data_IF_528895730604
#
_entry.id   IF_528895730604
#
_cell.length_a   1.000
_cell.length_b   1.000
_cell.length_c   1.000
_cell.angle_alpha   90.00
_cell.angle_beta   90.00
_cell.angle_gamma   90.00
#
_symmetry.space_group_name_H-M   'P 1'
#
loop_
_entity.id
_entity.type
_entity.pdbx_description
1 polymer ?
#
# COMPACT_ATOMS: atom_id res chain seq x y z
N UNK A 1 -7.46 61.43 -55.09
CA UNK A 1 -8.68 60.15 -55.17
C UNK A 1 -8.53 59.24 -53.81
N UNK A 2 -9.62 59.98 -52.83
CA UNK A 2 -9.44 59.20 -51.59
C UNK A 2 -10.42 58.05 -51.83
N UNK A 3 -9.03 56.99 -51.07
CA UNK A 3 -9.85 55.61 -50.94
C UNK A 3 -10.23 55.59 -49.91
N UNK A 4 -11.46 55.62 -50.12
CA UNK A 4 -12.95 55.07 -49.08
C UNK A 4 -12.81 54.02 -48.09
N UNK A 5 -12.07 53.43 -46.83
CA UNK A 5 -11.84 52.57 -46.11
C UNK A 5 -13.50 52.47 -45.75
N UNK A 6 -14.01 51.44 -46.66
CA UNK A 6 -15.06 50.65 -45.68
C UNK A 6 -14.72 50.10 -44.70
N UNK A 7 -15.34 50.55 -43.59
CA UNK A 7 -15.74 50.59 -42.05
C UNK A 7 -15.80 48.93 -41.53
N UNK A 8 -17.30 48.69 -42.63
CA UNK A 8 -17.39 47.09 -42.68
C UNK A 8 -16.20 46.02 -42.97
N UNK A 9 -15.04 46.07 -43.50
CA UNK A 9 -14.22 45.42 -44.31
C UNK A 9 -13.35 45.21 -42.95
N UNK A 10 -13.49 46.59 -42.23
CA UNK A 10 -11.79 46.37 -41.50
C UNK A 10 -13.00 45.58 -39.93
N UNK A 11 -13.84 45.89 -39.66
CA UNK A 11 -14.47 45.08 -38.66
C UNK A 11 -14.32 43.40 -39.15
N UNK A 12 -14.57 43.29 -40.41
CA UNK A 12 -14.47 41.74 -40.45
C UNK A 12 -13.11 40.91 -40.25
N UNK A 13 -12.30 41.78 -40.72
CA UNK A 13 -10.92 41.32 -40.97
C UNK A 13 -10.17 41.06 -39.76
N UNK A 14 -10.55 42.29 -38.72
CA UNK A 14 -10.15 42.18 -37.24
C UNK A 14 -10.85 41.18 -36.72
N UNK A 15 -11.84 40.71 -36.79
CA UNK A 15 -12.50 39.56 -35.93
C UNK A 15 -12.11 38.34 -36.56
N UNK A 16 -12.04 37.94 -38.01
CA UNK A 16 -11.28 36.92 -38.16
C UNK A 16 -9.88 37.32 -37.77
N UNK A 17 -8.90 38.08 -37.70
CA UNK A 17 -7.16 38.06 -37.05
C UNK A 17 -7.63 37.67 -35.69
N UNK A 18 -9.08 38.33 -34.90
CA UNK A 18 -8.89 37.53 -33.60
C UNK A 18 -9.11 36.57 -33.38
N UNK A 19 -10.32 35.66 -34.34
CA UNK A 19 -10.38 34.71 -33.76
C UNK A 19 -9.20 33.49 -34.06
N UNK A 20 -8.22 33.80 -34.82
CA UNK A 20 -7.01 32.92 -35.56
C UNK A 20 -6.39 33.03 -34.58
N UNK A 21 -5.87 34.12 -33.50
CA UNK A 21 -4.92 34.51 -32.66
C UNK A 21 -5.39 34.17 -31.20
N UNK A 22 -7.05 33.67 -31.55
CA UNK A 22 -7.03 32.67 -30.15
C UNK A 22 -6.87 31.28 -29.58
N UNK A 23 -6.83 30.70 -31.20
CA UNK A 23 -5.94 29.81 -30.64
C UNK A 23 -4.57 29.23 -30.25
N UNK A 24 -3.66 30.35 -29.92
CA UNK A 24 -2.23 30.47 -29.01
C UNK A 24 -3.21 30.21 -28.23
N UNK A 25 -4.39 29.93 -27.18
CA UNK A 25 -4.98 30.67 -25.65
C UNK A 25 -4.38 29.51 -24.89
N UNK A 26 -3.75 29.12 -24.63
CA UNK A 26 -2.76 28.83 -23.02
C UNK A 26 -2.54 27.36 -23.27
N UNK A 27 -0.91 27.17 -22.81
CA UNK A 27 -0.44 25.50 -22.81
C UNK A 27 -0.63 25.32 -21.49
N UNK A 28 -1.48 24.09 -21.55
CA UNK A 28 -1.86 24.17 -20.12
C UNK A 28 -0.48 23.29 -19.40
N UNK A 29 0.25 23.00 -19.87
CA UNK A 29 1.94 22.26 -19.11
C UNK A 29 2.55 23.12 -18.67
N UNK A 30 2.28 23.14 -17.33
CA UNK A 30 3.24 24.56 -16.44
C UNK A 30 4.42 23.39 -16.09
N UNK A 31 4.30 22.31 -15.57
CA UNK A 31 5.24 21.46 -14.55
C UNK A 31 6.64 21.42 -15.38
N UNK A 32 7.86 22.08 -15.64
CA UNK A 32 8.66 21.91 -16.07
C UNK A 32 9.64 21.02 -15.15
N UNK A 33 9.50 20.45 -14.02
CA UNK A 33 10.24 19.69 -13.50
C UNK A 33 9.66 17.92 -14.05
N UNK A 34 10.71 17.30 -13.91
CA UNK A 34 10.53 15.79 -13.36
C UNK A 34 9.45 15.17 -12.76
N UNK A 35 9.21 15.67 -11.11
CA UNK A 35 8.08 15.53 -10.40
C UNK A 35 6.85 15.37 -11.07
N UNK A 36 5.90 14.18 -11.08
CA UNK A 36 4.86 13.85 -11.11
C UNK A 36 3.77 14.85 -10.29
N UNK A 37 2.78 15.74 -11.02
CA UNK A 37 1.89 16.55 -10.25
C UNK A 37 1.05 15.80 -9.57
N UNK A 38 0.57 14.37 -10.07
CA UNK A 38 -0.13 13.63 -9.86
C UNK A 38 0.36 12.51 -8.45
N UNK A 39 0.56 13.16 -7.15
CA UNK A 39 0.79 11.89 -6.40
C UNK A 39 0.29 10.62 -5.45
N UNK A 40 1.15 9.44 -5.18
CA UNK A 40 0.29 8.84 -4.15
C UNK A 40 -0.20 9.42 -2.94
N UNK A 41 -1.48 9.31 -2.33
CA UNK A 41 -1.96 9.64 -1.40
C UNK A 41 -2.54 7.89 -0.44
N UNK A 42 -1.65 8.04 0.65
CA UNK A 42 -2.39 6.97 1.26
C UNK A 42 -3.36 7.26 2.54
N UNK A 43 -4.21 6.61 2.56
CA UNK A 43 -5.06 6.90 3.46
C UNK A 43 -5.12 5.53 4.65
N UNK A 44 -5.41 6.01 5.86
CA UNK A 44 -5.36 4.50 6.74
C UNK A 44 -6.97 5.04 7.87
N UNK A 45 -7.00 4.14 7.76
CA UNK A 45 -8.37 3.95 8.82
C UNK A 45 -7.72 2.69 10.09
N UNK A 46 -8.16 3.04 11.19
CA UNK A 46 -8.10 2.17 12.77
C UNK A 46 -9.10 1.69 13.10
N UNK A 47 -9.41 0.32 13.66
CA UNK A 47 -10.57 -0.14 13.85
C UNK A 47 -10.23 -0.92 14.98
N UNK A 48 -10.37 -0.05 15.98
CA UNK A 48 -10.37 -1.02 18.13
C UNK A 48 -11.38 -1.51 18.29
N UNK A 49 -10.50 -2.53 19.15
CA UNK A 49 -11.68 -3.37 20.44
C UNK A 49 -10.82 -3.31 21.58
N UNK A 50 -11.33 -3.25 22.63
CA UNK A 50 -11.34 -3.06 23.73
C UNK A 50 -11.72 -4.54 24.19
N UNK A 51 -10.80 -5.28 24.93
CA UNK A 51 -10.54 -6.57 25.26
C UNK A 51 -10.30 -6.62 27.03
N UNK A 52 -10.70 -7.57 27.63
CA UNK A 52 -10.63 -8.06 28.93
C UNK A 52 -9.33 -8.85 28.91
N UNK A 53 -8.27 -8.40 29.87
CA UNK A 53 -7.06 -9.24 29.73
C UNK A 53 -7.13 -9.87 31.44
N UNK A 54 -6.38 -10.84 31.58
CA UNK A 54 -6.29 -11.58 32.53
C UNK A 54 -4.92 -12.35 32.50
N UNK A 55 -4.17 -12.22 33.98
CA UNK A 55 -2.46 -12.45 34.21
C UNK A 55 -2.41 -13.59 33.49
N UNK A 56 -2.56 -14.92 32.92
CA UNK A 56 -2.47 -15.78 32.41
C UNK A 56 -2.87 -15.55 30.42
N UNK A 57 -3.40 -14.55 30.02
CA UNK A 57 -3.50 -14.36 28.33
C UNK A 57 -4.76 -13.50 28.61
N UNK A 58 -5.78 -13.86 27.03
CA UNK A 58 -6.70 -13.69 26.78
C UNK A 58 -7.93 -15.32 27.64
N UNK A 59 -8.84 -14.63 28.28
CA UNK A 59 -9.94 -15.46 28.94
C UNK A 59 -10.58 -16.21 27.54
N UNK A 60 -11.02 -17.60 27.05
CA UNK A 60 -11.43 -18.10 26.90
C UNK A 60 -13.03 -17.31 25.73
N UNK A 61 -13.69 -16.49 26.77
CA UNK A 61 -14.40 -16.11 26.29
C UNK A 61 -14.03 -14.79 25.48
N UNK A 62 -13.39 -13.81 25.61
CA UNK A 62 -12.57 -13.02 25.04
C UNK A 62 -11.83 -13.32 23.53
N UNK A 63 -11.29 -14.45 23.49
CA UNK A 63 -10.56 -15.30 22.50
C UNK A 63 -11.84 -15.22 21.34
N UNK A 64 -12.87 -15.89 22.11
CA UNK A 64 -14.19 -16.21 20.74
C UNK A 64 -14.49 -14.44 20.46
N UNK A 65 -14.52 -13.84 20.95
CA UNK A 65 -14.93 -12.51 20.70
C UNK A 65 -14.16 -11.80 19.64
N UNK A 66 -12.90 -11.99 19.75
CA UNK A 66 -11.75 -11.61 18.89
C UNK A 66 -12.03 -12.34 17.41
N UNK A 67 -12.19 -13.40 17.52
CA UNK A 67 -12.28 -14.40 16.50
C UNK A 67 -13.46 -14.04 15.65
N UNK A 68 -14.40 -13.71 16.53
CA UNK A 68 -16.07 -13.32 15.74
C UNK A 68 -15.55 -12.15 15.04
N UNK A 69 -14.96 -11.00 16.01
CA UNK A 69 -14.64 -9.72 15.43
C UNK A 69 -13.63 -9.64 13.96
N UNK A 70 -12.49 -9.99 14.35
CA UNK A 70 -11.62 -11.00 12.72
C UNK A 70 -12.43 -11.48 11.51
N UNK A 71 -13.53 -12.09 11.90
CA UNK A 71 -14.21 -12.83 11.02
C UNK A 71 -14.98 -10.87 10.12
N UNK A 72 -15.76 -11.02 11.34
CA UNK A 72 -16.41 -9.81 10.51
C UNK A 72 -15.87 -8.44 10.25
N UNK A 73 -14.98 -8.31 11.09
CA UNK A 73 -14.02 -7.22 10.15
C UNK A 73 -13.24 -7.78 8.27
N UNK A 74 -13.43 -8.67 7.90
CA UNK A 74 -12.98 -9.98 6.70
C UNK A 74 -11.22 -9.37 6.63
N UNK A 75 -10.44 -9.76 7.46
CA UNK A 75 -9.24 -9.51 7.88
C UNK A 75 -8.31 -10.19 6.76
N UNK A 76 -7.97 -9.38 5.85
CA UNK A 76 -7.15 -9.54 4.28
C UNK A 76 -6.00 -9.54 4.63
N UNK A 77 -4.98 -9.74 3.27
CA UNK A 77 -3.75 -9.22 3.02
C UNK A 77 -3.83 -7.70 3.26
N UNK A 78 -2.41 -7.48 3.74
CA UNK A 78 -2.50 -5.79 4.19
C UNK A 78 -2.92 -5.26 5.46
N UNK A 79 -4.00 -5.93 5.67
CA UNK A 79 -4.33 -5.62 7.59
C UNK A 79 -3.23 -5.69 8.33
N UNK A 80 -2.97 -4.69 9.49
CA UNK A 80 -1.94 -4.91 10.31
C UNK A 80 -3.11 -4.74 12.14
N UNK A 81 -2.20 -5.89 12.48
CA UNK A 81 -2.72 -6.16 13.98
C UNK A 81 -1.49 -5.58 14.78
N UNK A 82 -2.28 -4.60 15.52
CA UNK A 82 -1.15 -4.37 16.82
C UNK A 82 -1.98 -4.55 18.09
N UNK A 83 -1.19 -4.50 19.50
CA UNK A 83 -1.48 -4.69 20.66
C UNK A 83 -0.89 -3.22 21.12
N UNK A 84 -1.83 -2.75 21.76
CA UNK A 84 -1.84 -2.13 22.95
C UNK A 84 -2.65 -2.52 24.25
N UNK A 85 -0.96 -2.78 25.32
CA UNK A 85 -1.57 -3.18 26.35
C UNK A 85 -0.63 -2.45 27.49
N UNK A 86 -1.37 -1.89 28.32
CA UNK A 86 -0.57 -1.50 29.42
C UNK A 86 0.19 -1.61 30.52
N UNK A 87 -0.11 -2.99 30.35
CA UNK A 87 1.06 -4.49 31.37
C UNK A 87 1.57 -4.83 30.01
N UNK A 88 1.66 -4.73 28.75
CA UNK A 88 2.58 -5.68 28.26
C UNK A 88 2.84 -7.05 28.63
N UNK A 89 1.58 -7.45 28.54
CA UNK A 89 1.57 -9.03 29.10
C UNK A 89 1.86 -10.18 27.72
N UNK A 90 3.16 -10.49 28.27
CA UNK A 90 3.12 -11.29 26.92
C UNK A 90 2.32 -12.64 26.16
N UNK A 91 1.75 -13.48 27.63
CA UNK A 91 0.58 -14.32 27.25
C UNK A 91 -0.73 -13.39 26.50
N UNK A 92 -0.99 -12.29 26.46
CA UNK A 92 -2.22 -11.94 25.64
C UNK A 92 -1.45 -11.13 24.47
N UNK A 93 -0.27 -11.20 23.78
CA UNK A 93 0.52 -11.08 22.62
C UNK A 93 0.34 -12.30 22.01
N UNK A 94 0.82 -13.71 22.79
CA UNK A 94 0.65 -15.02 22.21
C UNK A 94 -0.62 -15.66 21.46
N UNK A 95 -1.49 -15.22 22.74
CA UNK A 95 -3.17 -15.69 21.92
C UNK A 95 -3.09 -14.65 21.10
N UNK A 96 -3.37 -13.79 20.95
CA UNK A 96 -3.71 -12.67 19.66
C UNK A 96 -2.80 -13.15 18.71
N UNK A 97 -1.68 -13.65 18.77
CA UNK A 97 -0.97 -14.17 17.36
C UNK A 97 -1.24 -15.44 17.27
N UNK A 98 -1.84 -15.94 18.34
CA UNK A 98 -2.14 -17.36 17.65
C UNK A 98 -3.93 -17.48 16.82
N UNK A 99 -4.42 -16.40 17.65
CA UNK A 99 -5.83 -16.04 16.49
C UNK A 99 -5.47 -15.03 15.21
N UNK A 100 -4.47 -13.95 15.12
CA UNK A 100 -3.97 -13.51 13.98
C UNK A 100 -3.18 -14.59 12.98
N UNK A 101 -2.67 -15.55 13.23
CA UNK A 101 -2.17 -16.59 12.68
C UNK A 101 -2.83 -17.35 11.59
N UNK A 102 -4.17 -17.79 12.24
CA UNK A 102 -5.35 -18.09 11.05
C UNK A 102 -5.65 -17.42 9.96
N UNK A 103 -5.60 -15.89 9.89
CA UNK A 103 -5.72 -14.96 8.82
C UNK A 103 -4.37 -14.97 7.80
N UNK A 104 -3.08 -15.70 8.39
CA UNK A 104 -2.24 -15.33 7.86
C UNK A 104 -1.32 -13.90 8.24
N UNK A 105 -1.93 -13.69 9.41
CA UNK A 105 -1.84 -12.11 10.16
C UNK A 105 -0.73 -12.45 10.97
N UNK A 106 0.66 -11.23 11.06
CA UNK A 106 1.69 -11.25 12.26
C UNK A 106 1.03 -9.77 13.24
N UNK A 107 1.25 -9.99 14.41
CA UNK A 107 0.97 -8.72 15.06
C UNK A 107 2.21 -8.28 15.34
N UNK A 108 2.05 -6.82 14.88
CA UNK A 108 2.76 -5.46 14.62
C UNK A 108 3.39 -5.28 16.20
N UNK A 109 4.97 -5.17 16.44
CA UNK A 109 5.59 -4.83 17.49
C UNK A 109 4.97 -3.22 18.09
N UNK A 110 4.78 -2.26 16.89
CA UNK A 110 4.23 -0.82 17.23
C UNK A 110 2.79 -0.80 17.14
N UNK A 111 2.10 -0.90 18.25
CA UNK A 111 0.74 0.17 18.04
C UNK A 111 0.88 1.41 17.77
N UNK A 112 -0.58 2.15 16.61
CA UNK A 112 -0.26 3.54 16.84
C UNK A 112 -1.10 3.84 17.92
N UNK A 113 -0.98 5.34 18.14
CA UNK A 113 -1.33 6.12 19.17
C UNK A 113 -2.99 5.78 19.23
N UNK A 114 -3.12 5.40 20.19
CA UNK A 114 -4.73 5.36 20.25
C UNK A 114 -4.77 6.62 20.78
N UNK A 115 -6.23 7.11 20.77
CA UNK A 115 -6.48 8.51 21.05
C UNK A 115 -7.44 7.94 22.99
N UNK A 116 -7.84 7.20 23.13
CA UNK A 116 -8.69 6.92 24.30
C UNK A 116 -7.48 6.00 25.44
N UNK A 117 -8.22 6.42 26.04
CA UNK A 117 -7.47 5.55 27.95
C UNK A 117 -8.17 4.73 28.05
N UNK A 118 -6.98 3.19 28.21
CA UNK A 118 -7.25 1.91 28.33
C UNK A 118 -7.39 1.65 29.93
N UNK A 119 -8.58 1.02 30.43
CA UNK A 119 -8.43 1.01 31.97
C UNK A 119 -7.81 -0.43 32.41
N UNK A 120 -7.23 -0.24 33.45
CA UNK A 120 -6.51 -0.98 33.73
C UNK A 120 -7.41 -2.81 34.23
N UNK A 121 -6.22 -3.62 33.24
CA UNK A 121 -6.93 -5.23 32.85
C UNK A 121 -7.54 -5.34 31.92
N UNK A 122 -7.50 -4.22 30.74
CA UNK A 122 -7.93 -4.15 29.26
C UNK A 122 -6.57 -3.89 28.56
N UNK A 123 -6.50 -4.70 27.54
CA UNK A 123 -5.84 -4.35 26.22
C UNK A 123 -6.74 -4.07 25.19
N UNK A 124 -6.20 -3.13 24.14
CA UNK A 124 -6.52 -2.83 22.71
C UNK A 124 -6.02 -3.35 22.00
N UNK A 125 -6.67 -3.82 20.73
CA UNK A 125 -6.50 -4.33 19.76
C UNK A 125 -7.05 -3.83 19.01
N UNK A 126 -5.98 -2.81 17.44
CA UNK A 126 -6.23 -2.21 16.88
C UNK A 126 -5.98 -2.92 15.58
N UNK A 127 -6.56 -2.81 14.76
CA UNK A 127 -6.33 -3.18 13.07
C UNK A 127 -6.45 -1.93 12.79
N UNK A 128 -5.56 -2.15 11.51
CA UNK A 128 -4.60 -0.61 10.73
C UNK A 128 -5.35 -1.06 9.27
N UNK A 129 -6.08 -0.55 8.68
CA UNK A 129 -5.74 -0.84 6.84
C UNK A 129 -5.35 0.59 6.13
N UNK A 130 -4.61 0.52 5.29
CA UNK A 130 -4.11 1.36 4.67
C UNK A 130 -4.43 1.06 3.26
N UNK A 131 -4.93 2.07 2.65
CA UNK A 131 -5.00 2.48 1.35
C UNK A 131 -4.26 3.24 0.59
N UNK A 132 -3.40 2.98 -0.82
CA UNK A 132 -3.07 3.73 -1.99
C UNK A 132 -3.71 4.15 -2.92
N UNK A 133 -4.11 5.53 -2.97
CA UNK A 133 -4.57 5.91 -4.53
C UNK A 133 -4.07 7.38 -4.94
N UNK A 134 -3.94 7.75 -6.13
CA UNK A 134 -3.97 8.80 -6.43
C UNK A 134 -4.93 9.77 -6.80
N UNK A 135 -5.44 10.96 -6.48
CA UNK A 135 -6.72 11.38 -6.64
C UNK A 135 -6.67 12.38 -7.93
N UNK A 136 -7.75 12.38 -8.42
CA UNK A 136 -8.06 12.89 -9.39
C UNK A 136 -7.53 12.43 -10.90
N UNK A 137 -7.39 10.95 -10.86
CA UNK A 137 -6.78 10.25 -11.88
C UNK A 137 -8.00 9.91 -12.98
N UNK A 138 -8.41 9.58 -14.27
CA UNK A 138 -7.36 10.14 -14.98
C UNK A 138 -7.37 11.55 -15.31
N UNK A 139 -6.14 12.14 -15.91
CA UNK A 139 -5.93 13.36 -15.90
C UNK A 139 -5.79 13.77 -17.85
N UNK A 140 -6.42 13.91 -18.33
CA UNK A 140 -6.15 14.29 -20.26
C UNK A 140 -6.21 15.85 -20.28
N UNK A 141 -6.58 16.58 -19.47
CA UNK A 141 -6.30 17.92 -19.12
C UNK A 141 -5.75 18.59 -20.40
N UNK A 142 -4.73 18.54 -20.69
CA UNK A 142 -3.38 18.76 -21.51
C UNK A 142 -4.12 17.64 -23.30
N UNK A 143 -3.62 18.35 -24.18
CA UNK A 143 -3.19 17.76 -25.64
C UNK A 143 -2.03 18.02 -25.84
N UNK A 144 -1.09 17.03 -26.44
CA UNK A 144 0.28 17.11 -26.91
C UNK A 144 1.45 17.77 -28.09
N UNK A 145 -0.64 18.60 -28.81
CA UNK A 145 0.16 19.51 -29.55
C UNK A 145 0.81 20.03 -30.02
N UNK A 146 0.86 20.99 -28.35
CA UNK A 146 2.10 21.70 -28.29
C UNK A 146 2.87 21.96 -26.79
N UNK A 147 3.59 21.42 -26.84
CA UNK A 147 4.38 21.48 -25.21
C UNK A 147 6.24 22.22 -25.94
N UNK A 148 5.90 23.44 -25.88
CA UNK A 148 7.00 24.41 -25.54
C UNK A 148 7.80 24.28 -24.62
N UNK A 149 7.76 23.61 -23.19
CA UNK A 149 8.29 24.33 -22.11
C UNK A 149 9.00 22.74 -22.09
N UNK A 150 8.93 21.99 -22.99
CA UNK A 150 9.29 19.87 -22.38
C UNK A 150 8.82 19.91 -21.39
N UNK A 151 7.46 20.47 -20.85
CA UNK A 151 6.75 20.25 -19.52
C UNK A 151 6.35 18.52 -19.60
N UNK A 152 6.17 18.13 -18.37
CA UNK A 152 5.67 16.59 -17.84
C UNK A 152 4.51 16.49 -18.37
N UNK A 153 3.51 15.94 -18.88
CA UNK A 153 2.44 15.45 -19.00
C UNK A 153 1.40 15.60 -17.87
N UNK A 154 0.33 16.07 -17.56
CA UNK A 154 -0.69 15.91 -16.11
C UNK A 154 -0.63 14.76 -15.56
N UNK A 155 -1.46 13.93 -16.68
CA UNK A 155 -1.41 12.62 -16.85
C UNK A 155 -0.45 11.44 -16.31
N UNK A 156 0.71 12.46 -16.25
CA UNK A 156 2.02 11.29 -16.23
C UNK A 156 1.93 10.48 -14.85
N UNK A 157 1.68 11.25 -13.74
CA UNK A 157 1.79 10.54 -12.44
C UNK A 157 0.46 9.51 -12.20
N UNK A 158 -0.71 9.74 -13.14
CA UNK A 158 -1.51 8.62 -13.18
C UNK A 158 -1.34 7.77 -13.80
N UNK A 159 -0.58 7.35 -14.85
CA UNK A 159 -0.04 6.23 -15.68
C UNK A 159 1.08 5.41 -14.71
N UNK A 160 1.87 6.03 -14.02
CA UNK A 160 2.78 5.65 -13.15
C UNK A 160 2.59 5.43 -11.93
N UNK A 161 2.28 6.72 -10.64
CA UNK A 161 2.13 6.61 -9.93
C UNK A 161 0.54 5.49 -9.49
N UNK A 162 -0.16 5.58 -10.35
CA UNK A 162 -1.45 4.75 -10.48
C UNK A 162 -1.36 3.37 -10.46
N UNK A 163 -0.35 3.14 -11.06
CA UNK A 163 0.10 1.40 -11.35
C UNK A 163 0.64 1.07 -9.65
N UNK A 164 1.32 2.16 -9.53
CA UNK A 164 2.37 1.87 -8.51
C UNK A 164 1.69 1.70 -6.82
N UNK A 165 0.53 2.73 -6.77
CA UNK A 165 -0.15 2.51 -5.44
C UNK A 165 -1.10 0.88 -5.94
N UNK A 166 -1.60 1.05 -7.07
CA UNK A 166 -2.23 -0.64 -7.06
C UNK A 166 -1.70 -1.89 -7.18
N UNK A 167 -0.21 -1.40 -6.98
CA UNK A 167 1.17 -2.99 -6.97
C UNK A 167 1.28 -3.10 -5.86
N UNK A 168 1.65 -2.01 -5.04
CA UNK A 168 2.17 -2.11 -3.69
C UNK A 168 1.40 -2.97 -2.87
N UNK A 169 2.23 -3.91 -1.85
CA UNK A 169 1.64 -4.91 -1.05
C UNK A 169 1.72 -3.96 0.19
N UNK A 170 2.09 -2.81 0.70
CA UNK A 170 1.94 -2.12 2.08
C UNK A 170 2.44 -0.29 1.53
N UNK A 171 0.81 -0.19 1.29
CA UNK A 171 0.82 1.48 1.09
C UNK A 171 1.68 2.46 2.50
N UNK A 172 1.75 2.09 3.44
CA UNK A 172 2.61 2.45 4.40
C UNK A 172 3.83 3.50 3.76
N UNK A 173 4.76 2.00 2.93
CA UNK A 173 6.00 1.92 2.20
C UNK A 173 6.31 3.29 1.32
N UNK A 174 5.36 3.60 0.76
CA UNK A 174 5.10 4.95 0.11
C UNK A 174 5.69 5.98 0.87
N UNK A 175 4.87 6.40 2.36
CA UNK A 175 5.38 7.33 2.96
C UNK A 175 6.59 7.18 4.13
N UNK A 176 6.85 5.98 4.52
CA UNK A 176 8.27 5.43 5.09
C UNK A 176 8.29 4.25 4.35
N UNK A 177 9.66 4.21 3.99
CA UNK A 177 10.56 2.69 3.90
C UNK A 177 10.24 2.05 5.16
N UNK A 178 10.12 0.53 4.92
CA UNK A 178 10.71 -0.13 6.40
C UNK A 178 11.92 0.15 6.58
N UNK A 179 11.85 -0.01 8.13
CA UNK A 179 13.52 -0.07 8.70
C UNK A 179 13.88 -1.40 8.89
N UNK A 180 15.00 -1.67 7.94
CA UNK A 180 15.64 -2.88 8.74
C UNK A 180 15.57 -3.08 9.90
N UNK A 181 15.78 -4.38 10.63
CA UNK A 181 16.09 -4.50 12.02
C UNK A 181 17.83 -4.51 11.98
N UNK A 182 18.50 -4.17 10.81
CA UNK A 182 20.31 -4.57 10.51
C UNK A 182 20.59 -6.41 10.81
N UNK A 183 19.12 -7.20 10.74
CA UNK A 183 19.77 -8.69 10.51
C UNK A 183 19.24 -8.88 9.70
N UNK A 184 19.89 -9.48 8.31
CA UNK A 184 19.44 -10.01 7.30
C UNK A 184 18.62 -10.90 7.61
N UNK A 185 17.10 -10.93 7.56
CA UNK A 185 15.73 -11.75 7.40
C UNK A 185 16.09 -12.91 6.13
N UNK A 186 17.23 -13.65 6.17
CA UNK A 186 17.44 -15.34 5.28
C UNK A 186 16.76 -15.55 5.88
N UNK A 187 16.31 -15.72 6.48
CA UNK A 187 15.72 -17.35 7.24
C UNK A 187 15.18 -18.38 6.85
N UNK A 188 14.61 -17.99 5.82
CA UNK A 188 14.08 -19.18 4.56
C UNK A 188 14.60 -19.60 3.52
N UNK A 189 15.32 -18.52 2.57
CA UNK A 189 15.63 -18.80 1.80
C UNK A 189 17.63 -18.97 1.62
N UNK A 190 18.37 -19.25 2.68
CA UNK A 190 19.43 -19.33 3.06
C UNK A 190 18.76 -20.90 3.65
N UNK A 191 18.01 -21.65 4.36
CA UNK A 191 17.42 -22.43 4.74
C UNK A 191 17.47 -23.47 3.52
N UNK A 192 16.68 -23.25 2.57
CA UNK A 192 16.55 -23.72 1.68
C UNK A 192 17.69 -24.06 0.67
N UNK A 193 18.07 -23.36 0.38
CA UNK A 193 19.78 -23.42 -0.62
C UNK A 193 20.98 -24.33 0.22
N UNK A 194 21.02 -23.86 2.00
CA UNK A 194 21.44 -25.40 2.61
C UNK A 194 20.98 -26.70 2.11
N UNK A 195 19.38 -26.88 2.66
CA UNK A 195 19.72 -28.10 2.46
C UNK A 195 19.61 -28.47 1.01
N UNK A 196 19.74 -27.64 -0.38
CA UNK A 196 19.95 -28.24 -1.77
C UNK A 196 21.78 -28.62 -1.86
N UNK A 197 22.02 -27.41 -1.08
CA UNK A 197 23.83 -27.63 -0.81
C UNK A 197 23.82 -29.34 -0.43
N UNK A 198 23.21 -29.39 1.18
CA UNK A 198 23.90 -30.40 2.15
C UNK A 198 23.03 -31.76 1.49
N UNK A 199 21.99 -31.52 0.65
CA UNK A 199 21.52 -33.29 0.23
C UNK A 199 22.29 -33.43 -0.53
N UNK A 200 22.87 -34.90 0.44
CA UNK A 200 23.43 -36.03 -0.18
C UNK A 200 23.16 -36.85 -1.49
N UNK A 201 23.60 -37.33 -2.89
CA UNK A 201 23.59 -37.28 -3.43
C UNK A 201 22.44 -38.96 -3.65
N UNK A 202 21.53 -39.09 -4.07
CA UNK A 202 20.68 -40.40 -3.85
C UNK A 202 21.26 -41.52 -4.30
N UNK A 203 22.46 -41.60 -4.61
CA UNK A 203 23.14 -42.59 -5.48
C UNK A 203 24.12 -43.04 -3.89
N UNK A 204 23.82 -42.22 -2.84
CA UNK A 204 25.04 -42.49 -1.54
C UNK A 204 24.51 -43.47 -0.68
N UNK A 205 23.36 -43.70 -0.69
CA UNK A 205 22.83 -44.88 0.04
C UNK A 205 23.19 -46.13 -0.43
N UNK A 206 23.64 -46.97 -0.08
CA UNK A 206 23.60 -48.28 -0.59
C UNK A 206 22.56 -49.08 -1.27
N UNK A 207 22.77 -49.71 -2.30
CA UNK A 207 21.51 -50.16 -3.25
C UNK A 207 20.64 -50.69 -2.05
N UNK A 208 19.46 -50.47 -2.39
CA UNK A 208 18.33 -51.60 -1.47
C UNK A 208 18.55 -53.17 -1.84
N UNK A 209 19.12 -54.11 -1.16
CA UNK A 209 18.95 -55.56 -1.34
C UNK A 209 17.07 -55.87 -1.87
N UNK A 210 16.92 -55.68 -3.30
CA UNK A 210 15.49 -56.35 -3.39
C UNK A 210 15.91 -58.29 -3.40
N UNK A 211 15.08 -58.64 -2.59
CA UNK A 211 15.22 -60.03 -2.43
C UNK A 211 13.70 -60.85 -3.24
N UNK A 212 14.68 -61.38 -4.29
CA UNK A 212 13.36 -62.40 -5.33
C UNK A 212 12.57 -63.79 -4.51
N UNK A 213 12.70 -63.83 -3.39
CA UNK A 213 12.06 -64.69 -2.75
C UNK A 213 10.51 -64.63 -2.25
N UNK A 214 9.69 -64.65 -3.65
CA UNK A 214 8.37 -64.88 -2.96
C UNK A 214 8.28 -66.18 -2.19
N UNK A 215 7.04 -66.54 -1.34
CA UNK A 215 6.56 -67.36 -0.76
C UNK A 215 5.07 -67.98 -1.64
#
# INVERSE_FOLDING_TARGET
MAIAFNRKLAGTLAASLGLALSACGGFPTENRSLYSARQPVVERTNFTLDIRTAGDGLPLGEQRRVAGWFDAMELGYGDRISLDDPTANPAVREDLAALAGRHGLLVSESSPVTPDYIDPGEARIVITRSTASVPGCPDWSANNEANEYNATYPGYGCAVNGNLAAMIANPEDLISGQKGSGETVVTTSTKAIEAYREKAPTGAGGLSQVSSKGD
#
